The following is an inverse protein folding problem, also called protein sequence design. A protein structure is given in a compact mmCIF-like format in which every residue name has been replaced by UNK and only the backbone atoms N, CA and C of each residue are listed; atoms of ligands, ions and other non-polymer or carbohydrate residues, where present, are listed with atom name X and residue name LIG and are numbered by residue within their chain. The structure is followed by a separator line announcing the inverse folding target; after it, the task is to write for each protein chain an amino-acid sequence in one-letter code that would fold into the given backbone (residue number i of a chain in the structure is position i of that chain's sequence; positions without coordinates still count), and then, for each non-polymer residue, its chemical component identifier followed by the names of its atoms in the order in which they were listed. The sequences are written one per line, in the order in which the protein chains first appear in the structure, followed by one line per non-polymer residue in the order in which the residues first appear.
data_IF_121650508078
#
_entry.id   IF_121650508078
#
_cell.length_a   1.000
_cell.length_b   1.000
_cell.length_c   1.000
_cell.angle_alpha   90.00
_cell.angle_beta   90.00
_cell.angle_gamma   90.00
#
_symmetry.space_group_name_H-M   'P 1'
#
loop_
_entity.id
_entity.type
_entity.pdbx_description
1 polymer ?
#
# COMPACT_ATOMS: atom_id res chain seq x y z
N UNK A 1 13.54 -9.68 9.49
CA UNK A 1 13.46 -8.42 9.07
C UNK A 1 13.40 -8.10 7.89
N UNK A 2 14.30 -8.49 7.22
CA UNK A 2 14.29 -8.30 5.50
C UNK A 2 13.05 -8.99 4.79
N UNK A 3 12.71 -10.27 4.87
CA UNK A 3 11.86 -10.78 4.46
C UNK A 3 10.52 -10.06 4.97
N UNK A 4 10.06 -9.84 5.75
CA UNK A 4 8.97 -9.21 6.07
C UNK A 4 8.60 -7.93 5.33
N UNK A 5 10.08 -7.04 5.51
CA UNK A 5 10.06 -5.74 4.92
C UNK A 5 9.61 -6.41 3.31
N UNK A 6 10.26 -6.67 2.67
CA UNK A 6 10.24 -7.67 1.23
C UNK A 6 8.82 -7.92 0.74
N UNK A 7 8.08 -8.58 1.67
CA UNK A 7 6.36 -8.79 1.88
C UNK A 7 5.94 -7.68 1.77
N UNK A 8 6.30 -6.83 2.57
CA UNK A 8 5.49 -5.37 2.76
C UNK A 8 5.49 -4.78 1.78
N UNK A 9 6.82 -4.49 0.99
CA UNK A 9 7.36 -3.94 -0.21
C UNK A 9 6.70 -4.44 -1.57
N UNK A 10 6.66 -5.80 -1.59
CA UNK A 10 5.79 -6.39 -3.03
C UNK A 10 4.34 -5.88 -3.07
N UNK A 11 3.66 -6.13 -0.99
CA UNK A 11 2.28 -5.98 -1.31
C UNK A 11 2.09 -4.27 -1.57
N UNK A 12 2.80 -3.74 -1.13
CA UNK A 12 2.35 -2.51 -1.17
C UNK A 12 2.57 -1.91 -2.55
N UNK A 13 3.54 -2.20 -3.47
CA UNK A 13 3.21 -1.98 -4.87
C UNK A 13 1.72 -3.31 -5.77
N UNK A 14 1.74 -3.80 -5.11
CA UNK A 14 0.52 -4.21 -5.70
C UNK A 14 -1.18 -4.19 -5.00
N UNK A 15 -0.95 -3.17 -3.82
CA UNK A 15 -1.78 -2.82 -2.86
C UNK A 15 -3.09 -1.89 -3.78
N UNK A 16 -2.27 -1.34 -4.27
CA UNK A 16 -2.99 -0.08 -4.70
C UNK A 16 -4.04 -0.62 -6.25
N UNK A 17 -3.35 -1.05 -7.12
CA UNK A 17 -3.78 -1.91 -8.53
C UNK A 17 -5.26 -2.80 -7.85
N UNK A 18 -4.61 -3.56 -6.71
CA UNK A 18 -5.62 -4.34 -6.31
C UNK A 18 -6.53 -3.99 -5.60
N UNK A 19 -6.43 -2.82 -4.81
CA UNK A 19 -7.87 -2.51 -4.35
C UNK A 19 -8.37 -1.39 -5.20
N UNK A 20 -7.74 -0.84 -6.02
CA UNK A 20 -8.43 -0.02 -7.70
C UNK A 20 -9.63 -1.09 -8.66
N UNK A 21 -9.13 -2.15 -8.78
CA UNK A 21 -9.78 -2.93 -9.60
C UNK A 21 -10.94 -3.23 -8.70
N UNK A 22 -11.42 -3.75 -7.67
CA UNK A 22 -12.23 -3.18 -6.77
C UNK A 22 -13.23 -2.68 -6.54
N UNK A 23 -12.80 -1.52 -6.45
CA UNK A 23 -13.41 -0.17 -5.92
C UNK A 23 -13.04 1.02 -6.82
N UNK A 24 -13.22 0.81 -8.34
CA UNK A 24 -12.74 1.69 -9.18
C UNK A 24 -13.95 2.13 -10.04
N UNK A 25 -15.21 2.18 -8.59
CA UNK A 25 -16.60 2.96 -9.53
C UNK A 25 -17.01 4.94 -8.88
N UNK A 26 -17.77 5.12 -9.38
CA UNK A 26 -18.72 6.33 -9.35
C UNK A 26 -18.45 6.84 -7.61
N UNK A 27 -19.14 6.26 -7.10
CA UNK A 27 -18.84 6.21 -5.10
C UNK A 27 -17.66 5.35 -4.72
N UNK A 28 -17.12 4.61 -5.11
CA UNK A 28 -16.26 4.04 -4.04
C UNK A 28 -14.79 4.56 -4.70
N UNK A 29 -14.35 5.17 -5.57
CA UNK A 29 -13.00 5.81 -5.98
C UNK A 29 -12.20 6.14 -4.64
N UNK A 30 -12.93 6.85 -4.22
CA UNK A 30 -12.32 8.02 -3.01
C UNK A 30 -12.08 7.26 -1.71
N UNK A 31 -12.47 5.34 -1.75
CA UNK A 31 -12.03 4.70 -0.67
C UNK A 31 -10.96 3.89 -1.31
N UNK A 32 -10.29 4.15 -2.08
CA UNK A 32 -9.06 2.98 -3.16
C UNK A 32 -7.98 3.61 -1.78
N UNK A 33 -7.14 4.49 -1.26
CA UNK A 33 -6.41 4.98 -0.80
C UNK A 33 -6.66 4.51 0.70
N UNK A 34 -8.21 5.21 1.88
CA UNK A 34 -8.15 4.76 2.88
C UNK A 34 -8.12 3.30 2.89
N UNK A 35 -8.96 2.42 1.95
CA UNK A 35 -9.09 1.22 2.14
C UNK A 35 -7.52 0.28 1.83
N UNK A 36 -7.08 0.80 1.07
CA UNK A 36 -5.78 0.11 0.65
C UNK A 36 -4.48 0.63 2.05
N UNK A 37 -4.47 1.59 2.69
CA UNK A 37 -3.83 1.99 3.68
C UNK A 37 -3.90 1.35 4.81
N UNK A 38 -5.26 0.70 5.17
CA UNK A 38 -5.93 -0.13 6.37
C UNK A 38 -5.59 -1.25 6.00
N UNK A 39 -5.60 -2.01 4.84
CA UNK A 39 -4.96 -3.47 4.59
C UNK A 39 -3.31 -3.83 4.56
N UNK A 40 -2.61 -2.36 4.30
CA UNK A 40 -1.27 -2.50 4.68
C UNK A 40 -1.22 -2.28 6.03
N UNK A 41 -1.71 -1.54 6.67
CA UNK A 41 -1.77 -1.60 8.19
C UNK A 41 -1.65 -2.64 8.76
N UNK A 42 -2.64 -3.58 8.45
CA UNK A 42 -2.90 -4.60 9.15
C UNK A 42 -2.32 -5.98 8.78
N UNK A 43 -1.46 -5.91 7.46
CA UNK A 43 -0.49 -6.69 7.19
C UNK A 43 0.54 -6.50 7.75
N UNK A 44 0.94 -5.05 8.25
CA UNK A 44 2.19 -4.65 8.94
C UNK A 44 2.17 -5.00 10.25
N UNK A 45 0.96 -5.12 10.98
CA UNK A 45 0.27 -5.56 12.39
C UNK A 45 0.54 -6.90 12.28
N UNK A 46 0.33 -7.67 11.38
CA UNK A 46 0.01 -9.10 11.44
C UNK A 46 1.57 -9.36 11.48
N UNK A 47 2.49 -8.72 10.62
CA UNK A 47 4.31 -9.20 10.55
C UNK A 47 4.98 -9.19 11.78
N UNK A 48 4.46 -8.29 12.63
CA UNK A 48 5.75 -7.75 13.60
C UNK A 48 4.89 -7.91 14.39
N UNK A 49 6.25 -8.37 15.78
CA UNK A 49 5.65 -8.85 17.18
C UNK A 49 5.17 -7.69 18.48
N UNK A 50 5.87 -6.39 17.80
CA UNK A 50 4.88 -4.70 18.10
C UNK A 50 4.05 -4.55 16.98
N UNK A 51 2.62 -4.68 17.35
CA UNK A 51 1.51 -4.38 16.55
C UNK A 51 1.64 -3.34 15.48
N UNK A 52 2.00 -2.07 16.67
CA UNK A 52 2.02 -0.31 16.28
C UNK A 52 2.91 -0.35 15.26
N UNK A 53 3.97 -0.84 15.65
CA UNK A 53 5.29 -0.63 15.27
C UNK A 53 5.32 -1.02 13.29
N UNK A 54 4.64 -2.36 13.73
CA UNK A 54 4.32 -3.16 12.33
C UNK A 54 3.23 -2.34 11.08
N UNK A 55 2.26 -1.46 12.56
CA UNK A 55 0.99 -0.93 11.51
C UNK A 55 1.74 0.22 10.97
N UNK A 56 2.24 0.50 11.77
CA UNK A 56 3.31 2.08 11.17
C UNK A 56 4.17 1.70 9.63
N UNK A 57 4.74 0.46 9.68
CA UNK A 57 6.02 0.12 8.45
C UNK A 57 5.14 -0.20 7.75
N UNK A 58 4.03 -0.47 7.82
CA UNK A 58 3.22 -1.62 7.05
C UNK A 58 2.43 -0.48 5.67
N UNK A 59 1.95 1.12 6.64
CA UNK A 59 1.39 2.37 5.91
C UNK A 59 2.70 2.23 5.41
N UNK A 60 3.59 2.71 5.91
CA UNK A 60 4.95 3.41 5.37
C UNK A 60 5.28 2.36 4.05
N UNK A 61 5.07 1.13 3.98
CA UNK A 61 5.40 0.20 2.64
C UNK A 61 4.11 0.50 1.58
N UNK A 62 2.78 0.79 2.34
CA UNK A 62 1.73 1.17 1.12
C UNK A 62 1.75 2.67 0.60
N UNK A 63 2.92 3.75 0.94
CA UNK A 63 3.21 4.47 0.85
C UNK A 63 4.15 4.69 -0.13
N UNK A 64 4.68 4.21 -0.20
CA UNK A 64 6.15 3.33 -1.25
C UNK A 64 5.45 2.80 -1.95
N UNK A 65 4.47 2.22 -2.27
CA UNK A 65 3.56 1.15 -3.19
C UNK A 65 3.16 2.48 -4.01
N UNK A 66 2.14 3.25 -3.43
CA UNK A 66 1.45 4.57 -4.36
C UNK A 66 2.87 5.20 -4.79
N UNK A 67 3.86 6.00 -4.12
CA UNK A 67 5.07 6.51 -5.00
C UNK A 67 5.60 6.02 -6.00
N UNK A 68 5.49 4.32 -5.91
CA UNK A 68 5.98 3.58 -7.08
C UNK A 68 5.00 3.59 -8.17
N UNK A 69 3.76 3.38 -7.81
CA UNK A 69 2.98 3.22 -9.37
C UNK A 69 2.43 4.63 -9.76
N UNK A 70 2.66 5.47 -9.07
CA UNK A 70 2.60 7.18 -9.53
C UNK A 70 3.61 7.10 -10.79
N UNK A 71 4.73 6.62 -10.27
CA UNK A 71 6.50 7.25 -10.92
C UNK A 71 5.89 5.80 -11.97
N UNK A 72 5.27 4.93 -11.91
CA UNK A 72 4.68 4.05 -13.31
C UNK A 72 4.12 4.48 -14.26
N UNK A 73 3.38 5.23 -13.40
CA UNK A 73 1.96 5.81 -14.38
C UNK A 73 2.86 6.84 -15.41
N UNK A 74 3.20 8.29 -14.35
CA UNK A 74 3.20 9.45 -15.33
C UNK A 74 5.09 9.29 -15.61
N UNK A 75 5.69 8.48 -15.26
CA UNK A 75 7.03 8.13 -15.90
C UNK A 75 8.07 9.03 -14.53
N UNK A 76 9.42 9.31 -14.84
CA UNK A 76 10.51 10.28 -14.70
C UNK A 76 10.46 11.73 -14.10
N UNK A 77 8.91 11.94 -15.94
CA UNK A 77 8.96 13.26 -16.07
C UNK A 77 7.93 14.65 -15.60
N UNK A 78 7.13 13.11 -14.18
CA UNK A 78 6.12 13.86 -13.78
C UNK A 78 5.20 14.88 -14.75
N UNK A 79 3.75 14.73 -14.08
CA UNK A 79 2.20 14.99 -14.45
C UNK A 79 2.66 16.41 -14.82
#
# INVERSE_FOLDING_TARGET
MVIRLAVLAVAGIFSLPVTAYFLDGERTENWILPVQLLVMAALGALLWPKRLVGALIGVGMGLVGVAVFFLLLNGFEGA
#
